data_IF_166380895486
#
_entry.id   IF_166380895486
#
_cell.length_a   1.000
_cell.length_b   1.000
_cell.length_c   1.000
_cell.angle_alpha   90.00
_cell.angle_beta   90.00
_cell.angle_gamma   90.00
#
_symmetry.space_group_name_H-M   'P 1'
#
loop_
_entity.id
_entity.type
_entity.pdbx_description
1 polymer ?
#
# COMPACT_ATOMS: atom_id res chain seq x y z
N UNK A 1 67.34 21.21 -72.70
CA UNK A 1 66.84 22.60 -73.57
C UNK A 1 65.38 22.60 -73.50
N UNK A 2 64.68 23.60 -73.46
CA UNK A 2 62.84 23.35 -73.63
C UNK A 2 62.37 23.19 -74.65
N UNK A 3 60.86 22.48 -74.49
CA UNK A 3 60.21 22.29 -74.79
C UNK A 3 58.87 22.95 -74.12
N UNK A 4 58.44 23.98 -74.43
CA UNK A 4 56.97 24.80 -74.84
C UNK A 4 55.78 24.25 -75.62
N UNK A 5 54.90 23.46 -75.08
CA UNK A 5 53.72 23.27 -76.18
C UNK A 5 52.67 23.25 -75.16
N UNK A 6 51.95 25.04 -74.82
CA UNK A 6 50.56 25.16 -75.35
C UNK A 6 49.31 24.12 -75.66
N UNK A 7 48.37 24.90 -74.83
CA UNK A 7 46.93 24.93 -75.67
C UNK A 7 46.02 23.59 -74.98
N UNK A 8 45.26 23.82 -74.00
CA UNK A 8 43.97 24.53 -74.66
C UNK A 8 42.48 23.43 -74.65
N UNK A 9 41.33 23.75 -74.73
CA UNK A 9 40.81 22.75 -73.20
C UNK A 9 39.54 22.48 -73.38
N UNK A 10 38.87 22.43 -72.48
CA UNK A 10 37.27 22.03 -72.79
C UNK A 10 36.45 20.88 -72.44
N UNK A 11 35.93 19.89 -71.24
CA UNK A 11 34.48 19.79 -71.71
C UNK A 11 34.50 19.34 -69.93
N UNK A 12 33.00 19.59 -69.56
CA UNK A 12 32.42 19.49 -68.39
C UNK A 12 31.76 17.83 -68.07
N UNK A 13 32.10 17.27 -67.06
CA UNK A 13 31.05 16.59 -66.78
C UNK A 13 30.76 16.83 -64.69
N UNK A 14 30.13 17.39 -64.32
CA UNK A 14 29.74 17.59 -63.07
C UNK A 14 28.74 16.46 -63.06
N UNK A 15 28.97 15.76 -61.50
CA UNK A 15 28.02 14.73 -60.70
C UNK A 15 28.54 14.49 -59.39
N UNK A 16 27.14 15.58 -58.52
CA UNK A 16 27.41 15.52 -57.21
C UNK A 16 26.41 14.54 -56.84
N UNK A 17 26.42 13.05 -56.28
CA UNK A 17 25.73 12.43 -55.45
C UNK A 17 26.52 11.83 -54.21
N UNK A 18 26.43 12.15 -52.60
CA UNK A 18 25.56 12.03 -51.56
C UNK A 18 25.82 10.90 -51.20
N UNK A 19 26.38 11.02 -50.00
CA UNK A 19 26.17 9.77 -49.00
C UNK A 19 25.08 9.50 -48.93
N UNK A 20 24.96 8.33 -48.63
CA UNK A 20 23.73 7.23 -47.90
C UNK A 20 24.39 6.16 -47.48
N UNK A 21 24.67 6.34 -46.02
CA UNK A 21 24.49 5.08 -45.38
C UNK A 21 23.49 4.15 -44.83
N UNK A 22 22.98 3.27 -45.65
CA UNK A 22 22.18 2.70 -45.19
C UNK A 22 22.65 1.76 -43.93
N UNK A 23 21.84 2.19 -42.37
CA UNK A 23 22.05 1.42 -41.36
C UNK A 23 20.87 0.02 -41.96
N UNK A 24 21.99 -0.58 -41.86
CA UNK A 24 21.18 -1.95 -41.52
C UNK A 24 19.97 -2.24 -40.64
N UNK A 25 18.77 -2.23 -40.91
CA UNK A 25 17.50 -2.57 -39.89
C UNK A 25 17.91 -3.99 -39.07
N UNK A 26 18.12 -4.07 -38.08
CA UNK A 26 18.09 -5.76 -37.70
C UNK A 26 16.99 -5.66 -37.50
N UNK A 27 16.57 -7.05 -38.14
CA UNK A 27 15.40 -7.17 -38.82
C UNK A 27 13.95 -7.02 -37.67
N UNK A 28 13.64 -6.13 -38.05
CA UNK A 28 11.67 -6.97 -36.84
C UNK A 28 11.54 -8.12 -36.48
N UNK A 29 11.71 -8.51 -35.01
CA UNK A 29 11.04 -9.97 -35.21
C UNK A 29 9.64 -9.50 -35.11
N UNK A 30 9.48 -10.26 -35.67
CA UNK A 30 7.40 -10.58 -34.95
C UNK A 30 7.52 -11.34 -33.83
N UNK A 31 7.23 -10.78 -33.16
CA UNK A 31 7.19 -11.62 -31.89
C UNK A 31 6.12 -12.77 -31.55
N UNK A 32 5.07 -12.61 -32.90
CA UNK A 32 3.54 -13.43 -33.15
C UNK A 32 2.61 -12.90 -32.29
N UNK A 33 1.74 -13.21 -32.73
CA UNK A 33 0.09 -12.25 -32.65
C UNK A 33 0.25 -12.41 -31.03
N UNK A 34 0.15 -11.34 -30.16
CA UNK A 34 -0.39 -11.53 -29.12
C UNK A 34 -1.36 -11.81 -28.33
N UNK A 35 -2.28 -12.82 -28.68
CA UNK A 35 -3.80 -12.76 -28.66
C UNK A 35 -4.40 -12.12 -28.81
N UNK A 36 -5.92 -12.23 -28.54
CA UNK A 36 -6.80 -11.16 -28.71
C UNK A 36 -7.09 -10.38 -27.50
N UNK A 37 -6.88 -9.48 -26.57
CA UNK A 37 -6.89 -9.06 -25.76
C UNK A 37 -8.55 -8.95 -25.22
N UNK A 38 -8.34 -9.95 -24.72
CA UNK A 38 -10.03 -9.87 -23.65
C UNK A 38 -10.57 -8.48 -23.05
N UNK A 39 -11.28 -7.60 -23.72
CA UNK A 39 -12.36 -6.86 -22.50
C UNK A 39 -12.28 -7.32 -21.17
N UNK A 40 -11.85 -6.61 -19.93
CA UNK A 40 -12.09 -7.14 -19.00
C UNK A 40 -13.49 -7.43 -18.48
N UNK A 41 -13.95 -8.53 -18.09
CA UNK A 41 -15.46 -8.17 -17.78
C UNK A 41 -15.47 -7.79 -16.24
N UNK A 42 -16.61 -6.94 -16.61
CA UNK A 42 -17.38 -6.34 -15.49
C UNK A 42 -18.41 -7.58 -14.40
N UNK A 43 -17.70 -7.52 -13.48
CA UNK A 43 -18.48 -8.16 -12.70
C UNK A 43 -19.40 -7.08 -11.63
N UNK A 44 -20.42 -7.93 -11.28
CA UNK A 44 -21.66 -6.83 -10.84
C UNK A 44 -22.57 -5.43 -10.83
N UNK A 45 -22.42 -5.53 -11.81
CA UNK A 45 -23.09 -4.20 -13.67
C UNK A 45 -24.32 -3.83 -12.81
N UNK A 46 -25.10 -4.71 -11.43
CA UNK A 46 -26.03 -4.05 -10.95
C UNK A 46 -26.30 -3.94 -9.54
N UNK A 47 -24.84 -4.23 -8.93
CA UNK A 47 -24.74 -4.07 -7.92
C UNK A 47 -24.36 -2.36 -7.59
N UNK A 48 -25.87 -1.52 -6.94
CA UNK A 48 -25.51 0.07 -6.35
C UNK A 48 -25.52 -0.13 -5.34
N UNK A 49 -24.55 -0.17 -4.41
CA UNK A 49 -24.37 -0.21 -2.84
C UNK A 49 -25.01 1.28 -2.57
N UNK A 50 -26.08 1.54 -1.50
CA UNK A 50 -26.42 2.51 -0.54
C UNK A 50 -25.15 3.01 -0.86
N UNK A 51 -25.22 4.93 -0.84
CA UNK A 51 -23.94 5.51 -0.53
C UNK A 51 -23.94 5.80 0.91
N UNK A 52 -22.88 6.20 1.58
CA UNK A 52 -22.58 6.12 3.07
C UNK A 52 -23.78 6.99 3.05
N UNK A 53 -24.03 6.49 4.20
CA UNK A 53 -24.89 7.93 5.49
C UNK A 53 -24.10 8.78 5.80
N UNK A 54 -24.65 10.08 6.25
CA UNK A 54 -24.76 11.17 6.64
C UNK A 54 -23.18 10.80 7.94
N UNK A 55 -22.35 11.44 7.76
CA UNK A 55 -21.02 11.51 9.34
C UNK A 55 -20.33 9.94 8.83
N UNK A 56 -20.53 8.97 7.86
CA UNK A 56 -19.73 7.95 7.24
C UNK A 56 -18.94 8.23 5.96
N UNK A 57 -18.01 8.79 6.25
CA UNK A 57 -16.77 8.83 4.92
C UNK A 57 -15.95 8.26 4.90
N UNK A 58 -16.16 6.89 4.01
CA UNK A 58 -15.09 5.71 3.60
C UNK A 58 -14.11 6.98 2.94
N UNK A 59 -13.04 6.40 3.83
CA UNK A 59 -11.87 7.23 2.89
C UNK A 59 -11.20 8.22 3.79
N UNK A 60 -11.86 8.86 5.21
CA UNK A 60 -11.48 10.02 4.88
C UNK A 60 -10.81 10.30 6.92
N UNK A 61 -9.95 10.44 7.61
CA UNK A 61 -9.43 10.63 8.48
C UNK A 61 -10.86 10.16 9.87
N UNK A 62 -10.84 9.69 10.62
CA UNK A 62 -11.31 9.44 11.83
C UNK A 62 -11.03 9.77 13.07
N UNK A 63 -11.71 10.73 13.49
CA UNK A 63 -11.31 11.55 15.33
C UNK A 63 -11.15 10.45 16.17
N UNK A 64 -10.41 9.67 16.62
CA UNK A 64 -10.75 9.22 17.95
C UNK A 64 -11.60 9.81 18.85
N UNK A 65 -12.55 9.72 19.43
CA UNK A 65 -13.56 9.86 20.48
C UNK A 65 -12.77 10.18 21.65
N UNK A 66 -12.98 10.96 22.80
CA UNK A 66 -12.85 10.27 24.39
C UNK A 66 -11.14 10.11 24.86
N UNK A 67 -10.44 10.67 23.79
CA UNK A 67 -9.07 10.93 24.04
C UNK A 67 -8.42 11.98 24.78
N UNK A 68 -7.69 12.33 25.34
CA UNK A 68 -7.19 13.87 25.42
C UNK A 68 -6.12 14.18 24.58
N UNK A 69 -6.57 15.57 24.21
CA UNK A 69 -5.23 16.27 23.33
C UNK A 69 -4.43 15.78 23.69
N UNK A 70 -2.54 15.36 22.54
CA UNK A 70 -1.74 15.35 22.83
C UNK A 70 -0.66 16.41 22.35
N UNK A 71 -0.22 17.14 23.72
CA UNK A 71 -0.13 18.82 23.34
C UNK A 71 1.46 19.18 22.62
N UNK A 72 2.35 17.48 22.57
CA UNK A 72 3.28 17.47 21.84
C UNK A 72 3.63 17.09 20.60
N UNK A 73 2.15 16.96 19.90
CA UNK A 73 1.93 16.18 18.63
C UNK A 73 1.95 15.28 18.28
N UNK A 74 3.14 13.83 19.62
CA UNK A 74 3.23 12.98 18.95
C UNK A 74 2.77 11.54 19.38
N UNK A 75 2.72 10.80 18.47
CA UNK A 75 1.69 9.99 18.44
C UNK A 75 2.32 9.01 20.24
N UNK A 76 4.07 9.00 19.92
CA UNK A 76 4.91 8.21 20.81
C UNK A 76 4.47 8.57 22.53
N UNK A 77 3.89 9.87 22.42
CA UNK A 77 3.12 10.35 23.96
C UNK A 77 1.64 10.30 24.18
N UNK A 78 0.91 9.38 23.27
CA UNK A 78 -0.28 8.33 23.52
C UNK A 78 0.27 7.19 24.07
N UNK A 79 -1.64 6.29 24.73
CA UNK A 79 -0.88 5.28 25.28
C UNK A 79 -1.63 4.07 23.84
N UNK A 80 -0.83 3.66 23.15
CA UNK A 80 -1.31 2.94 22.19
C UNK A 80 -2.36 1.77 22.19
N UNK A 81 -3.02 1.41 23.41
CA UNK A 81 -3.92 0.42 23.97
C UNK A 81 -5.06 1.03 24.04
N UNK A 82 -5.27 2.46 25.02
CA UNK A 82 -5.80 3.31 25.14
C UNK A 82 -6.60 4.31 23.48
N UNK A 83 -5.39 4.47 22.90
CA UNK A 83 -5.90 4.83 21.68
C UNK A 83 -6.93 3.85 20.59
N UNK A 84 -6.43 2.45 20.33
CA UNK A 84 -7.13 1.19 19.63
C UNK A 84 -8.03 1.34 20.52
N UNK A 85 -8.42 1.34 21.63
CA UNK A 85 -9.28 0.56 22.52
C UNK A 85 -10.49 1.66 22.49
N UNK A 86 -9.97 2.84 22.43
CA UNK A 86 -11.32 4.02 22.22
C UNK A 86 -11.49 3.81 20.55
N UNK A 87 -11.06 3.93 19.53
CA UNK A 87 -11.43 3.60 18.45
C UNK A 87 -12.09 2.36 18.18
N UNK A 88 -12.03 1.34 18.57
CA UNK A 88 -12.57 0.01 18.47
C UNK A 88 -14.13 0.19 19.04
N UNK A 89 -14.06 0.78 19.86
CA UNK A 89 -15.10 1.17 20.93
C UNK A 89 -16.31 1.85 20.05
N UNK A 90 -15.83 2.88 19.65
CA UNK A 90 -16.63 3.93 18.94
C UNK A 90 -17.18 3.46 17.38
N UNK A 91 -16.20 2.56 17.12
CA UNK A 91 -16.15 2.20 15.69
C UNK A 91 -17.62 0.71 16.02
N UNK A 92 -17.49 0.11 16.64
CA UNK A 92 -18.47 -0.74 17.57
C UNK A 92 -19.90 -0.23 17.67
N UNK A 93 -20.27 0.87 18.10
CA UNK A 93 -21.02 1.38 18.13
C UNK A 93 -21.88 2.19 17.20
N UNK A 94 -20.78 2.74 16.00
CA UNK A 94 -21.09 2.79 15.32
C UNK A 94 -21.91 1.90 14.32
N UNK A 95 -21.21 0.75 14.19
CA UNK A 95 -21.44 -0.24 13.12
C UNK A 95 -22.60 -0.41 13.34
N UNK A 96 -23.05 -0.70 15.13
CA UNK A 96 -24.51 -1.63 15.06
C UNK A 96 -24.56 -3.30 14.72
N UNK A 97 -23.09 -3.68 14.78
CA UNK A 97 -23.33 -4.96 14.36
C UNK A 97 -22.62 -5.73 13.07
N UNK A 98 -22.63 -5.26 12.13
CA UNK A 98 -22.89 -5.04 10.55
C UNK A 98 -21.69 -5.78 10.53
N UNK A 99 -21.07 -5.73 11.49
CA UNK A 99 -19.22 -5.98 10.91
C UNK A 99 -18.24 -5.47 9.85
N UNK A 100 -19.23 -3.60 9.34
CA UNK A 100 -18.45 -3.05 8.13
C UNK A 100 -17.60 -2.66 8.48
N UNK A 101 -17.55 -2.04 9.46
CA UNK A 101 -16.49 -0.80 10.09
C UNK A 101 -15.35 -1.62 11.27
N UNK A 102 -15.81 -2.54 11.69
CA UNK A 102 -14.88 -3.30 12.56
C UNK A 102 -15.86 -4.73 12.84
N UNK A 103 -14.50 -5.70 13.38
CA UNK A 103 -15.01 -6.93 13.10
C UNK A 103 -15.99 -7.04 14.69
N UNK A 104 -17.11 -7.84 14.80
CA UNK A 104 -17.93 -7.91 15.59
C UNK A 104 -17.48 -8.22 16.99
N UNK A 105 -16.23 -9.23 16.64
CA UNK A 105 -14.97 -9.78 17.90
C UNK A 105 -14.22 -8.94 18.55
N UNK A 106 -13.78 -7.97 17.66
CA UNK A 106 -12.78 -6.73 18.25
C UNK A 106 -13.03 -6.18 19.53
N UNK A 107 -14.23 -6.22 20.20
CA UNK A 107 -14.40 -5.44 21.43
C UNK A 107 -14.48 -6.59 22.50
N UNK A 108 -14.39 -7.82 22.06
CA UNK A 108 -14.47 -8.79 23.08
C UNK A 108 -13.27 -8.95 23.40
N UNK A 109 -12.47 -8.80 21.91
CA UNK A 109 -10.64 -9.28 22.05
C UNK A 109 -9.97 -8.67 23.09
N UNK A 110 -10.74 -7.62 23.25
CA UNK A 110 -9.97 -6.10 24.08
C UNK A 110 -10.21 -6.19 25.24
N UNK A 111 -11.07 -6.80 26.17
CA UNK A 111 -11.34 -7.57 26.72
C UNK A 111 -10.51 -7.93 27.37
N UNK A 112 -9.63 -8.43 26.93
CA UNK A 112 -9.00 -9.43 27.10
C UNK A 112 -7.34 -8.99 27.75
N UNK A 113 -7.50 -7.52 27.51
CA UNK A 113 -6.26 -6.50 27.51
C UNK A 113 -6.48 -6.31 29.27
N UNK A 114 -5.52 -6.13 29.94
CA UNK A 114 -5.41 -5.65 30.99
C UNK A 114 -5.02 -4.10 31.85
N UNK A 115 -4.61 -3.76 32.58
CA UNK A 115 -4.27 -2.48 32.63
C UNK A 115 -2.90 -2.03 32.59
N UNK A 116 -1.99 -3.25 32.38
CA UNK A 116 -0.42 -3.22 31.67
C UNK A 116 -0.69 -2.41 31.15
N UNK A 117 1.01 -1.31 30.42
CA UNK A 117 0.95 -0.34 29.57
C UNK A 117 0.90 -1.19 27.78
N UNK A 118 1.00 -2.09 28.17
CA UNK A 118 1.14 -2.96 26.90
C UNK A 118 -0.31 -4.42 26.91
N UNK A 119 -0.77 -3.80 27.86
CA UNK A 119 -2.19 -4.86 27.98
C UNK A 119 -1.90 -6.27 28.95
N UNK A 120 -1.16 -6.55 28.89
CA UNK A 120 -0.54 -7.89 29.25
C UNK A 120 -0.37 -9.08 28.26
N UNK A 121 -0.05 -10.43 28.95
CA UNK A 121 0.66 -11.34 27.83
C UNK A 121 -1.03 -12.12 27.84
N UNK A 122 -2.09 -11.50 27.53
CA UNK A 122 -3.43 -11.72 26.69
C UNK A 122 -3.51 -10.51 25.51
N UNK A 123 -3.18 -9.87 25.89
CA UNK A 123 -3.78 -8.66 24.73
C UNK A 123 -3.16 -8.68 23.39
N UNK A 124 -4.37 -9.11 22.83
CA UNK A 124 -4.31 -9.41 21.31
C UNK A 124 -3.54 -8.41 20.58
N UNK A 125 -3.55 -7.14 21.13
CA UNK A 125 -2.91 -5.87 20.58
C UNK A 125 -1.40 -6.01 20.34
N UNK A 126 -1.17 -5.96 18.74
CA UNK A 126 0.51 -6.19 18.69
C UNK A 126 0.63 -4.71 18.95
N UNK A 127 2.49 -5.23 19.64
CA UNK A 127 3.22 -3.90 19.87
C UNK A 127 3.25 -3.07 19.09
N UNK A 128 3.09 -1.90 19.63
CA UNK A 128 2.86 -0.32 18.59
C UNK A 128 4.65 -0.38 17.91
N UNK A 129 3.80 -0.27 16.59
CA UNK A 129 4.96 0.65 15.61
C UNK A 129 4.98 1.82 15.08
N UNK A 130 6.28 2.78 14.91
CA UNK A 130 6.00 4.14 15.20
C UNK A 130 7.40 4.76 14.35
N UNK A 131 6.55 4.90 12.90
CA UNK A 131 7.24 5.83 11.62
C UNK A 131 6.48 6.83 11.02
N UNK A 132 7.43 7.67 10.76
CA UNK A 132 6.30 8.43 9.54
C UNK A 132 6.29 7.91 8.32
N UNK A 133 4.87 8.27 8.16
CA UNK A 133 4.40 7.49 7.15
C UNK A 133 3.47 8.98 5.87
N UNK A 134 3.43 9.84 6.68
CA UNK A 134 2.64 10.96 6.43
C UNK A 134 3.93 12.43 6.04
N UNK A 135 5.05 12.00 5.99
CA UNK A 135 6.20 13.22 5.27
C UNK A 135 6.31 13.96 6.13
N UNK A 136 5.63 14.31 7.31
CA UNK A 136 5.07 15.46 8.21
C UNK A 136 6.37 15.92 9.23
N UNK A 137 7.49 14.55 9.62
CA UNK A 137 8.21 15.05 10.25
C UNK A 137 7.89 14.28 11.70
N UNK A 138 6.46 13.97 11.62
CA UNK A 138 6.13 13.04 13.33
C UNK A 138 5.73 11.57 12.76
N UNK A 139 6.29 10.58 13.71
CA UNK A 139 5.61 9.70 13.75
C UNK A 139 4.41 9.10 13.60
N UNK A 140 3.88 8.65 12.77
CA UNK A 140 2.27 7.63 13.04
C UNK A 140 2.24 6.35 14.57
N UNK A 141 1.56 6.17 14.70
CA UNK A 141 1.43 4.49 15.42
C UNK A 141 0.54 3.72 14.61
N UNK A 142 1.27 2.55 14.21
CA UNK A 142 0.92 1.68 13.50
C UNK A 142 0.83 0.28 14.74
N UNK A 143 -0.01 -0.54 14.28
CA UNK A 143 -0.48 -1.39 15.24
C UNK A 143 -1.84 -2.38 14.93
N UNK A 144 -1.88 -3.57 15.21
CA UNK A 144 -3.30 -4.17 14.72
C UNK A 144 -3.79 -5.47 16.21
N UNK A 145 -5.02 -5.16 16.20
CA UNK A 145 -5.61 -5.87 17.00
C UNK A 145 -5.98 -7.43 16.03
N UNK A 146 -5.52 -8.55 16.91
CA UNK A 146 -5.66 -9.63 16.33
C UNK A 146 -6.99 -10.59 16.66
N UNK A 147 -8.10 -10.62 15.49
CA UNK A 147 -9.26 -11.04 16.25
C UNK A 147 -9.32 -12.58 16.33
N UNK A 148 -8.32 -13.31 15.38
CA UNK A 148 -8.50 -14.59 15.90
C UNK A 148 -6.96 -15.32 15.23
N UNK A 149 -6.92 -16.23 15.06
CA UNK A 149 -5.28 -17.04 14.67
C UNK A 149 -5.31 -16.55 12.97
N UNK A 150 -5.97 -15.98 12.61
CA UNK A 150 -5.37 -15.56 11.33
C UNK A 150 -5.95 -14.19 10.97
N UNK A 151 -7.32 -13.76 11.25
CA UNK A 151 -7.52 -12.38 10.86
C UNK A 151 -7.19 -10.97 11.88
N UNK A 152 -6.73 -9.77 11.18
CA UNK A 152 -6.49 -8.56 12.27
C UNK A 152 -6.84 -7.42 11.62
N UNK A 153 -7.29 -6.46 12.89
CA UNK A 153 -7.80 -5.30 12.57
C UNK A 153 -6.40 -4.63 12.51
N UNK A 154 -5.83 -4.38 11.20
CA UNK A 154 -4.62 -3.04 11.51
C UNK A 154 -5.32 -1.99 11.45
N UNK A 155 -4.41 -1.51 11.61
CA UNK A 155 -4.58 0.58 12.44
C UNK A 155 -3.61 1.32 12.56
N UNK A 156 -3.59 2.60 12.18
CA UNK A 156 -2.71 3.37 11.87
C UNK A 156 -3.23 5.32 12.16
N UNK A 157 -2.75 5.72 13.13
CA UNK A 157 -3.25 7.08 13.87
C UNK A 157 -2.05 8.28 13.58
N UNK A 158 -2.68 9.15 13.39
CA UNK A 158 -1.59 10.38 13.84
C UNK A 158 -2.21 11.27 14.24
N UNK A 159 -1.55 12.47 15.45
CA UNK A 159 -2.16 13.24 15.79
C UNK A 159 -2.28 14.49 14.69
N UNK A 160 -3.32 15.06 14.78
CA UNK A 160 -3.31 16.54 13.93
C UNK A 160 -3.49 17.58 14.74
N UNK A 161 -3.23 18.58 13.78
CA UNK A 161 -2.16 19.75 14.70
C UNK A 161 -3.11 20.55 15.89
N UNK A 162 -4.20 20.11 16.00
CA UNK A 162 -4.91 20.78 16.87
C UNK A 162 -5.13 19.99 18.31
N UNK A 163 -4.25 18.76 18.23
CA UNK A 163 -3.59 17.75 19.44
C UNK A 163 -4.49 16.74 19.28
N UNK A 164 -5.69 16.28 18.38
CA UNK A 164 -7.02 15.19 17.98
C UNK A 164 -6.32 13.72 17.48
N UNK A 165 -5.90 12.57 18.11
CA UNK A 165 -5.95 11.73 17.85
C UNK A 165 -6.82 11.30 16.17
N UNK A 166 -6.50 11.00 15.24
CA UNK A 166 -7.07 10.04 14.02
C UNK A 166 -6.74 9.33 13.80
N UNK A 167 -7.44 8.27 13.42
CA UNK A 167 -7.39 7.35 12.49
C UNK A 167 -7.45 7.60 10.97
N UNK A 168 -6.05 7.10 10.34
CA UNK A 168 -5.76 7.49 8.81
C UNK A 168 -5.92 6.22 8.34
N UNK A 169 -5.72 5.05 8.90
CA UNK A 169 -6.01 3.45 8.15
C UNK A 169 -6.89 2.27 8.86
N UNK A 170 -7.64 1.84 8.58
CA UNK A 170 -8.39 1.15 8.97
C UNK A 170 -8.57 0.23 8.03
N UNK A 171 -7.79 -1.35 8.40
CA UNK A 171 -7.92 -2.86 7.46
C UNK A 171 -8.14 -3.79 8.02
N UNK A 172 -9.01 -5.14 7.71
CA UNK A 172 -9.36 -6.25 8.03
C UNK A 172 -8.27 -7.09 7.04
N UNK A 173 -7.46 -8.11 7.83
CA UNK A 173 -6.86 -8.57 6.77
C UNK A 173 -6.17 -10.11 7.32
N UNK A 174 -5.35 -10.70 6.72
CA UNK A 174 -4.65 -11.30 6.94
C UNK A 174 -2.83 -11.28 7.38
N UNK A 175 -2.86 -10.54 8.00
CA UNK A 175 -1.72 -9.85 8.41
C UNK A 175 -0.34 -10.43 8.45
N UNK A 176 0.50 -11.12 7.85
CA UNK A 176 1.80 -11.96 7.29
C UNK A 176 2.99 -11.04 7.61
N UNK A 177 3.06 -9.37 6.99
CA UNK A 177 4.15 -8.91 7.37
C UNK A 177 3.08 -6.90 7.00
N UNK A 178 3.64 -6.54 7.70
CA UNK A 178 3.38 -5.23 7.68
C UNK A 178 5.05 -4.22 7.49
N UNK A 179 5.15 -3.61 6.56
CA UNK A 179 6.58 -3.31 6.42
C UNK A 179 6.32 -1.88 6.01
N UNK A 180 6.94 -0.76 6.72
CA UNK A 180 7.31 1.19 6.54
C UNK A 180 8.81 1.14 5.39
N UNK A 181 8.72 1.28 4.63
CA UNK A 181 10.01 2.34 3.73
C UNK A 181 9.41 3.21 2.93
N UNK A 182 10.20 4.54 2.84
CA UNK A 182 9.99 5.78 2.42
C UNK A 182 8.27 6.29 2.32
N UNK A 183 8.03 6.18 3.40
CA UNK A 183 6.48 6.52 3.59
C UNK A 183 5.56 5.97 3.59
N UNK A 184 5.88 5.05 2.42
CA UNK A 184 4.92 3.82 1.69
C UNK A 184 4.47 2.65 3.98
N UNK A 185 3.42 2.03 3.48
CA UNK A 185 3.08 1.26 4.53
C UNK A 185 2.91 0.15 3.54
N UNK A 186 3.19 -0.81 2.96
CA UNK A 186 2.96 -2.19 3.01
C UNK A 186 2.53 -3.14 3.78
N UNK A 187 1.27 -3.82 2.83
CA UNK A 187 0.80 -5.28 4.02
C UNK A 187 0.80 -6.27 3.05
N UNK A 188 1.51 -7.26 3.32
CA UNK A 188 1.92 -8.68 2.92
C UNK A 188 0.88 -9.77 3.97
N UNK A 189 0.15 -10.40 2.45
CA UNK A 189 -0.84 -11.23 3.05
C UNK A 189 -1.09 -12.41 2.24
N UNK A 190 -1.41 -13.62 2.72
CA UNK A 190 -0.94 -15.30 1.87
C UNK A 190 -2.32 -14.55 1.35
N UNK A 191 -1.98 -15.24 0.01
CA UNK A 191 -2.93 -15.83 -0.98
C UNK A 191 -3.27 -17.40 -1.05
N UNK A 192 -4.76 -17.72 -1.55
CA UNK A 192 -4.82 -19.27 -2.28
C UNK A 192 -3.60 -19.68 -3.00
N UNK A 193 -2.89 -19.33 -3.36
CA UNK A 193 -1.79 -19.75 -3.89
C UNK A 193 -0.75 -19.68 -3.12
N UNK A 194 -0.11 -20.61 -2.59
CA UNK A 194 0.97 -20.88 -1.40
C UNK A 194 2.33 -20.02 -1.78
N UNK A 195 2.72 -20.02 -3.39
CA UNK A 195 3.84 -19.49 -3.60
C UNK A 195 3.79 -17.96 -4.00
N UNK A 196 2.32 -17.17 -4.16
CA UNK A 196 2.88 -15.98 -3.95
C UNK A 196 1.79 -15.42 -2.83
N UNK A 197 2.34 -14.18 -2.24
CA UNK A 197 2.30 -13.41 -1.56
C UNK A 197 1.46 -11.90 -1.86
N UNK A 198 0.17 -11.77 -1.67
CA UNK A 198 -0.58 -10.30 -2.22
C UNK A 198 -0.04 -8.91 -1.31
N UNK A 199 0.61 -7.95 -1.57
CA UNK A 199 1.10 -7.02 -1.75
C UNK A 199 0.63 -5.77 -1.92
N UNK A 200 -0.07 -4.80 -0.45
CA UNK A 200 -1.18 -3.80 -0.84
C UNK A 200 0.04 -2.55 -0.16
N UNK A 201 0.21 -1.71 -0.93
CA UNK A 201 0.77 -0.62 -0.92
C UNK A 201 0.21 1.18 -0.46
N UNK A 202 0.16 1.14 0.86
CA UNK A 202 -0.50 2.62 1.24
C UNK A 202 -0.08 3.83 1.11
N UNK A 203 -0.24 4.76 0.80
CA UNK A 203 0.55 6.11 0.51
C UNK A 203 -0.54 7.55 0.82
N UNK A 204 0.29 8.32 1.72
CA UNK A 204 -0.46 9.48 2.32
C UNK A 204 -0.79 10.28 1.28
N UNK A 205 -2.26 10.04 1.64
CA UNK A 205 -3.05 11.35 0.67
C UNK A 205 -3.31 12.76 1.87
N UNK A 206 -3.08 13.81 1.75
CA UNK A 206 -3.05 14.84 2.25
C UNK A 206 -4.56 15.60 2.19
N UNK A 207 -4.76 15.12 1.01
CA UNK A 207 -6.70 15.87 0.43
C UNK A 207 -7.45 15.13 1.19
N UNK A 208 -7.60 13.85 0.98
CA UNK A 208 -8.41 13.09 2.08
C UNK A 208 -7.88 12.89 3.60
N UNK A 209 -6.74 12.88 3.85
CA UNK A 209 -6.23 13.04 5.48
C UNK A 209 -6.26 11.15 5.31
N UNK A 210 -5.87 10.65 4.77
CA UNK A 210 -5.92 9.31 4.72
C UNK A 210 -4.43 8.47 4.36
N UNK A 211 -4.23 7.32 4.65
CA UNK A 211 -3.37 6.23 4.07
C UNK A 211 -4.12 5.44 3.11
N UNK A 212 -3.94 6.06 1.39
CA UNK A 212 -4.64 5.31 0.54
C UNK A 212 -3.93 4.11 -0.13
N UNK A 213 -4.78 3.19 -0.80
CA UNK A 213 -4.26 2.34 -1.54
C UNK A 213 -3.53 2.76 -2.41
N UNK A 214 -2.76 2.75 -3.24
CA UNK A 214 -1.78 2.88 -4.24
C UNK A 214 -1.23 1.67 -5.04
N UNK A 215 -1.17 0.75 -4.89
CA UNK A 215 -0.84 -0.33 -5.39
C UNK A 215 -1.19 -1.64 -4.55
N UNK A 216 -1.70 -2.65 -5.49
CA UNK A 216 -1.95 -4.34 -5.19
C UNK A 216 -1.24 -5.16 -6.05
N UNK A 217 0.02 -5.90 -5.70
CA UNK A 217 0.51 -6.54 -6.86
C UNK A 217 0.82 -8.06 -6.22
N UNK A 218 0.85 -8.73 -6.60
CA UNK A 218 1.21 -10.22 -6.43
C UNK A 218 2.72 -10.67 -6.93
N UNK A 219 3.25 -11.06 -5.90
CA UNK A 219 4.87 -10.91 -5.73
C UNK A 219 4.61 -12.73 -5.71
N UNK A 220 6.19 -13.51 -5.88
CA UNK A 220 6.74 -14.44 -5.99
C UNK A 220 7.28 -14.75 -4.80
N UNK A 221 7.34 -15.47 -3.78
CA UNK A 221 7.75 -15.78 -2.09
C UNK A 221 9.58 -15.46 -2.41
N UNK A 222 10.62 -15.05 -1.87
CA UNK A 222 12.15 -15.41 -2.71
C UNK A 222 12.64 -16.49 -2.01
N UNK A 223 11.61 -17.55 -1.82
CA UNK A 223 12.52 -18.63 -1.17
C UNK A 223 12.42 -19.73 -2.26
N UNK A 224 11.66 -19.83 -3.38
CA UNK A 224 10.87 -20.53 -4.55
C UNK A 224 12.17 -20.89 -5.73
N UNK A 225 13.31 -21.25 -5.17
CA UNK A 225 14.09 -21.67 -6.64
C UNK A 225 12.93 -22.80 -6.84
N UNK A 226 12.72 -23.60 -6.36
CA UNK A 226 12.38 -25.12 -6.76
C UNK A 226 11.16 -25.64 -6.96
N UNK A 227 10.16 -24.35 -6.20
CA UNK A 227 8.50 -24.19 -6.25
C UNK A 227 8.17 -24.97 -5.73
N UNK A 228 8.65 -25.76 -4.21
CA UNK A 228 7.85 -26.55 -3.77
C UNK A 228 7.70 -26.38 -2.14
N UNK A 229 8.26 -24.81 -1.91
CA UNK A 229 8.31 -24.49 -0.56
C UNK A 229 7.02 -23.05 -0.24
N UNK A 230 5.85 -23.34 0.13
CA UNK A 230 5.02 -22.33 0.28
C UNK A 230 5.93 -20.86 0.91
N UNK A 231 5.04 -20.11 1.09
CA UNK A 231 5.93 -18.54 1.52
C UNK A 231 6.01 -18.92 2.98
N UNK A 232 6.97 -18.09 4.05
CA UNK A 232 6.94 -18.18 5.11
C UNK A 232 6.25 -17.19 6.01
N UNK A 233 4.98 -18.09 5.83
CA UNK A 233 4.35 -17.99 7.27
C UNK A 233 4.56 -17.52 8.73
N UNK A 234 4.32 -16.51 9.03
CA UNK A 234 4.76 -16.61 10.54
C UNK A 234 3.67 -17.94 11.25
N UNK A 235 4.80 -18.91 11.44
CA UNK A 235 4.76 -20.00 12.05
C UNK A 235 4.25 -20.02 13.78
N UNK A 236 3.28 -20.26 14.03
CA UNK A 236 3.05 -20.77 15.19
C UNK A 236 4.26 -20.91 16.30
N UNK A 237 4.16 -20.19 17.66
CA UNK A 237 4.46 -20.71 18.78
C UNK A 237 3.32 -21.52 19.68
#
# INVERSE_FOLDING_TARGET
>A
MALLHRSRPLLLAAALAATTGCADVEGLRNDGDLGTAHAPRSLWENIRPEPPGPGQQPGTATTVPGLAKVPDLSMRSASPLEVVRADITAATAADHGTGRLVDPRAIQRLALCTQAVDGGPQCPVRPAVFADVTGNGRDELITALDIDGRLSELRVYTVQDDGTIARILSRRGVLEGVEVAAEHLAVREPTSNPKKVSISDYVWDPEAGILNLSQLTLDECPDTEDGTTPCPGTGSG
#
